data_IF_597225824909
#
_entry.id   IF_597225824909
#
_cell.length_a   1.000
_cell.length_b   1.000
_cell.length_c   1.000
_cell.angle_alpha   90.00
_cell.angle_beta   90.00
_cell.angle_gamma   90.00
#
_symmetry.space_group_name_H-M   'P 1'
#
loop_
_entity.id
_entity.type
_entity.pdbx_description
1 polymer ?
#
# COMPACT_ATOMS: atom_id res chain seq x y z
N UNK A 1 16.37 77.23 6.00
CA UNK A 1 15.48 77.02 5.57
C UNK A 1 13.90 76.87 5.75
N UNK A 2 13.04 77.98 4.91
CA UNK A 2 11.95 78.38 5.33
C UNK A 2 10.88 76.90 4.51
N UNK A 3 10.69 75.73 5.72
CA UNK A 3 9.56 74.82 5.50
C UNK A 3 8.07 75.69 4.71
N UNK A 4 7.51 75.12 3.46
CA UNK A 4 6.64 75.72 3.40
C UNK A 4 5.35 75.16 3.58
N UNK A 5 4.34 75.77 3.95
CA UNK A 5 2.97 74.85 4.49
C UNK A 5 2.49 73.55 3.49
N UNK A 6 2.84 73.56 2.64
CA UNK A 6 2.88 72.69 1.17
C UNK A 6 4.18 71.06 1.57
N UNK A 7 5.06 71.62 2.07
CA UNK A 7 6.28 70.78 2.56
C UNK A 7 5.85 69.87 4.00
N UNK A 8 5.26 70.75 4.95
CA UNK A 8 4.69 69.95 5.78
C UNK A 8 3.31 69.23 5.82
N UNK A 9 2.41 70.12 5.04
CA UNK A 9 1.16 68.50 4.45
C UNK A 9 1.32 67.56 4.49
N UNK A 10 2.65 67.28 3.11
CA UNK A 10 2.75 66.60 2.04
C UNK A 10 3.65 65.61 2.93
N UNK A 11 4.60 65.97 3.80
CA UNK A 11 5.04 65.00 5.29
C UNK A 11 4.04 64.55 5.90
N UNK A 12 3.12 65.15 6.67
CA UNK A 12 2.16 64.99 6.85
C UNK A 12 1.36 63.57 6.78
N UNK A 13 0.95 63.76 5.39
CA UNK A 13 0.07 62.67 4.80
C UNK A 13 0.97 61.73 4.31
N UNK A 14 2.39 61.87 3.72
CA UNK A 14 2.85 60.78 3.84
C UNK A 14 2.99 59.89 5.08
N UNK A 15 3.75 60.49 6.01
CA UNK A 15 3.71 59.71 7.14
C UNK A 15 1.90 59.14 7.62
N UNK A 16 1.06 59.81 7.78
CA UNK A 16 -0.31 59.23 7.99
C UNK A 16 -0.41 57.72 6.92
N UNK A 17 -0.39 57.66 5.88
CA UNK A 17 -0.17 56.73 4.57
C UNK A 17 0.70 55.37 5.23
N UNK A 18 2.08 55.70 5.57
CA UNK A 18 3.43 54.81 5.86
C UNK A 18 2.50 53.97 7.47
N UNK A 19 1.87 54.71 8.52
CA UNK A 19 1.43 54.61 9.41
C UNK A 19 0.34 53.19 9.41
N UNK A 20 -0.89 53.66 8.25
CA UNK A 20 -1.97 53.06 7.90
C UNK A 20 -1.50 51.53 7.14
N UNK A 21 -0.59 51.91 5.99
CA UNK A 21 0.34 50.62 5.47
C UNK A 21 0.74 49.57 6.36
N UNK A 22 1.73 50.06 7.02
CA UNK A 22 1.82 49.03 8.58
C UNK A 22 0.82 48.61 9.44
N UNK A 23 -0.21 49.38 10.08
CA UNK A 23 -1.00 48.91 10.58
C UNK A 23 -2.02 47.62 9.48
N UNK A 24 -2.07 47.63 8.42
CA UNK A 24 -2.45 47.37 7.49
C UNK A 24 -1.88 45.70 7.33
N UNK A 25 -0.63 45.96 7.08
CA UNK A 25 0.19 44.91 7.15
C UNK A 25 0.52 43.92 8.09
N UNK A 26 0.45 44.98 9.42
CA UNK A 26 -0.05 43.82 10.82
C UNK A 26 -1.10 42.93 11.12
N UNK A 27 -2.46 43.56 10.99
CA UNK A 27 -3.61 43.42 10.19
C UNK A 27 -3.24 41.66 9.56
N UNK A 28 -3.06 41.81 8.68
CA UNK A 28 -2.99 40.63 7.94
C UNK A 28 -2.40 39.71 8.15
N UNK A 29 -1.10 40.08 9.00
CA UNK A 29 -0.33 38.83 9.52
C UNK A 29 -1.00 38.24 10.59
N UNK A 30 -1.83 38.89 11.71
CA UNK A 30 -2.55 38.77 12.56
C UNK A 30 -3.81 37.63 11.77
N UNK A 31 -4.12 38.31 11.24
CA UNK A 31 -5.35 37.76 10.55
C UNK A 31 -5.29 36.30 9.76
N UNK A 32 -3.84 36.30 8.89
CA UNK A 32 -3.67 34.92 8.47
C UNK A 32 -2.25 34.38 9.27
N UNK A 33 -2.79 34.31 10.36
CA UNK A 33 -1.42 33.72 11.26
C UNK A 33 -0.22 32.85 10.67
N UNK A 34 0.34 34.38 10.05
CA UNK A 34 2.07 33.80 9.85
C UNK A 34 3.12 34.98 10.15
N UNK A 35 4.25 35.07 9.94
CA UNK A 35 4.81 35.66 11.13
C UNK A 35 5.35 37.27 9.27
N UNK A 36 4.63 36.47 8.12
CA UNK A 36 5.80 37.23 6.72
C UNK A 36 4.63 36.98 6.08
N UNK A 37 4.66 37.51 5.34
CA UNK A 37 3.66 37.85 3.56
C UNK A 37 4.20 37.09 2.91
N UNK A 38 5.74 38.25 2.29
CA UNK A 38 6.49 37.70 1.22
C UNK A 38 7.37 37.00 1.36
N UNK A 39 8.07 36.44 0.52
CA UNK A 39 9.64 35.50 1.03
C UNK A 39 10.63 36.24 1.44
N UNK A 40 10.25 37.78 0.45
CA UNK A 40 10.80 39.28 0.79
C UNK A 40 11.44 39.54 2.00
N UNK A 41 10.12 39.11 2.61
CA UNK A 41 10.57 39.94 4.33
C UNK A 41 11.21 39.06 4.90
N UNK A 42 11.26 37.92 4.51
CA UNK A 42 12.65 36.79 5.44
C UNK A 42 12.88 36.06 4.63
N UNK A 43 14.07 35.94 3.86
CA UNK A 43 14.67 34.98 3.02
C UNK A 43 14.71 33.53 3.46
N UNK A 44 15.66 33.85 4.60
CA UNK A 44 16.55 32.82 5.40
C UNK A 44 14.84 31.57 6.07
N UNK A 45 14.27 32.39 6.69
CA UNK A 45 12.84 32.02 7.38
C UNK A 45 11.88 30.91 6.42
N UNK A 46 11.60 31.92 5.23
CA UNK A 46 11.14 31.16 4.41
C UNK A 46 11.62 30.26 3.34
N UNK A 47 12.71 30.07 2.84
CA UNK A 47 13.41 28.70 2.58
C UNK A 47 13.90 27.92 3.45
N UNK A 48 13.89 28.17 4.58
CA UNK A 48 13.26 26.64 5.85
C UNK A 48 12.11 26.29 5.43
N UNK A 49 10.94 27.22 5.65
CA UNK A 49 9.74 26.99 5.48
C UNK A 49 9.35 25.47 4.59
N UNK A 50 10.14 26.43 2.95
CA UNK A 50 9.22 25.65 1.69
C UNK A 50 10.33 24.41 1.94
N UNK A 51 11.48 24.27 2.39
CA UNK A 51 11.89 22.66 2.71
C UNK A 51 10.90 22.03 3.16
N UNK A 52 10.30 22.66 4.09
CA UNK A 52 9.98 21.67 5.56
C UNK A 52 8.41 21.41 4.89
N UNK A 53 7.76 22.08 4.11
CA UNK A 53 6.15 22.21 3.18
C UNK A 53 6.65 21.25 2.15
N UNK A 54 8.25 21.17 1.18
CA UNK A 54 8.39 20.01 0.26
C UNK A 54 8.75 18.85 1.17
N UNK A 55 9.00 18.52 2.47
CA UNK A 55 9.05 17.28 3.10
C UNK A 55 7.22 16.87 3.39
N UNK A 56 6.65 17.81 4.00
CA UNK A 56 5.27 17.07 4.41
C UNK A 56 4.79 16.80 3.01
N UNK A 57 4.72 17.34 1.98
CA UNK A 57 4.00 16.70 0.71
C UNK A 57 4.18 15.35 0.27
N UNK A 58 5.76 15.26 0.08
CA UNK A 58 6.28 14.17 -0.08
C UNK A 58 5.85 12.78 1.11
N UNK A 59 5.89 13.14 2.69
CA UNK A 59 5.16 12.27 3.57
C UNK A 59 3.64 12.10 3.15
N UNK A 60 3.17 12.95 2.98
CA UNK A 60 1.38 13.20 2.12
C UNK A 60 1.57 11.63 0.84
N UNK A 61 2.28 12.20 0.08
CA UNK A 61 2.87 10.85 -1.30
C UNK A 61 2.98 9.70 -0.31
N UNK A 62 3.52 9.64 0.85
CA UNK A 62 4.55 8.16 1.11
C UNK A 62 3.05 7.55 1.93
N UNK A 63 2.39 8.36 2.56
CA UNK A 63 1.29 8.30 3.43
C UNK A 63 -0.09 7.28 2.53
N UNK A 64 0.29 7.98 1.70
CA UNK A 64 -1.02 7.73 0.27
C UNK A 64 -0.53 5.93 -0.55
N UNK A 65 0.81 5.91 -0.61
CA UNK A 65 0.99 5.07 -1.07
C UNK A 65 1.26 3.82 -0.36
N UNK A 66 1.61 4.04 1.48
CA UNK A 66 1.32 3.13 2.23
C UNK A 66 -0.58 2.55 2.44
N UNK A 67 -0.97 3.31 2.44
CA UNK A 67 -2.74 3.14 2.24
C UNK A 67 -3.03 2.27 0.80
N UNK A 68 -2.74 2.56 0.12
CA UNK A 68 -2.49 1.90 -1.46
C UNK A 68 -2.26 -0.08 -1.12
N UNK A 69 -0.74 0.22 -0.63
CA UNK A 69 -0.04 -1.00 -0.48
C UNK A 69 -0.92 -1.77 0.41
N UNK A 70 -1.59 -0.97 1.92
CA UNK A 70 -2.42 -1.80 2.94
C UNK A 70 -3.35 -2.51 2.01
N UNK A 71 -4.37 -1.67 1.70
CA UNK A 71 -5.83 -2.42 0.91
C UNK A 71 -5.13 -3.50 0.13
N UNK A 72 -4.33 -3.79 -0.38
CA UNK A 72 -3.43 -4.68 -1.30
C UNK A 72 -3.68 -5.94 -0.62
N UNK A 73 -2.83 -5.90 0.66
CA UNK A 73 -1.97 -6.60 1.63
C UNK A 73 -2.93 -7.31 2.22
N UNK A 74 -4.66 -6.74 2.48
CA UNK A 74 -5.72 -7.13 3.18
C UNK A 74 -6.20 -7.80 2.26
N UNK A 75 -6.47 -7.47 0.75
CA UNK A 75 -7.28 -8.36 0.30
C UNK A 75 -6.33 -9.72 -0.27
N UNK A 76 -4.47 -9.92 0.19
CA UNK A 76 -3.84 -11.03 -0.13
C UNK A 76 -4.41 -11.57 0.89
N UNK A 77 -4.46 -10.98 2.29
CA UNK A 77 -4.45 -11.95 3.61
C UNK A 77 -5.86 -12.68 3.42
N UNK A 78 -6.72 -12.03 3.47
CA UNK A 78 -8.04 -12.67 3.26
C UNK A 78 -8.48 -13.46 2.47
N UNK A 79 -7.76 -13.26 0.97
CA UNK A 79 -7.96 -14.42 -0.12
C UNK A 79 -7.04 -15.89 0.03
N UNK A 80 -5.58 -15.36 1.06
CA UNK A 80 -5.00 -16.77 1.11
C UNK A 80 -5.40 -17.10 2.84
N UNK A 81 -5.63 -16.67 2.98
CA UNK A 81 -6.96 -17.29 4.57
C UNK A 81 -7.47 -18.23 3.95
N UNK A 82 -9.25 -17.45 2.89
CA UNK A 82 -10.03 -18.52 2.18
C UNK A 82 -9.38 -19.67 1.95
N UNK A 83 -8.22 -19.98 1.56
CA UNK A 83 -7.30 -20.64 0.34
C UNK A 83 -7.07 -21.65 1.49
N UNK A 84 -6.54 -21.33 2.65
CA UNK A 84 -5.54 -21.87 3.69
C UNK A 84 -7.04 -23.14 4.21
N UNK A 85 -8.18 -22.44 4.42
CA UNK A 85 -9.37 -22.94 5.16
C UNK A 85 -9.96 -23.98 4.17
N UNK A 86 -10.15 -23.90 2.91
CA UNK A 86 -9.92 -24.91 2.23
C UNK A 86 -9.08 -25.82 1.73
N UNK A 87 -8.12 -25.90 1.80
CA UNK A 87 -6.58 -26.80 1.77
C UNK A 87 -6.87 -27.44 2.88
N UNK A 88 -7.43 -26.66 4.31
CA UNK A 88 -7.65 -27.69 5.87
C UNK A 88 -8.95 -28.59 5.64
N UNK A 89 -9.94 -28.25 4.67
CA UNK A 89 -11.03 -28.70 4.76
C UNK A 89 -10.78 -29.71 3.52
N UNK A 90 -9.82 -29.88 2.83
CA UNK A 90 -9.81 -30.55 1.48
C UNK A 90 -9.22 -32.02 1.56
N UNK A 91 -8.09 -31.58 3.50
CA UNK A 91 -7.32 -32.45 3.57
C UNK A 91 -8.29 -33.61 4.67
N UNK A 92 -9.29 -32.65 5.70
CA UNK A 92 -9.80 -33.60 6.10
C UNK A 92 -11.08 -34.52 5.40
N UNK A 93 -11.36 -34.28 3.78
CA UNK A 93 -12.06 -35.10 3.23
C UNK A 93 -11.49 -36.19 2.04
N UNK A 94 -10.02 -35.92 2.04
CA UNK A 94 -9.61 -36.73 1.52
C UNK A 94 -8.81 -37.80 2.62
N UNK A 95 -9.01 -37.67 3.70
CA UNK A 95 -8.97 -38.84 4.72
C UNK A 95 -9.92 -39.38 5.59
N UNK A 96 -11.20 -38.55 4.94
CA UNK A 96 -12.42 -39.33 4.89
C UNK A 96 -12.32 -40.29 4.00
N UNK A 97 -12.59 -39.94 2.66
CA UNK A 97 -12.19 -40.53 1.62
C UNK A 97 -11.22 -41.51 1.53
N UNK A 98 -10.08 -41.75 2.29
CA UNK A 98 -9.14 -43.01 2.42
C UNK A 98 -9.46 -43.74 3.64
N UNK A 99 -10.48 -43.73 4.17
CA UNK A 99 -10.93 -45.07 5.24
C UNK A 99 -11.63 -45.76 4.78
N UNK A 100 -11.18 -46.92 4.94
CA UNK A 100 -10.90 -48.33 4.34
C UNK A 100 -12.99 -48.84 3.89
N UNK A 101 -13.59 -48.15 4.81
CA UNK A 101 -14.86 -48.69 4.90
C UNK A 101 -16.01 -47.67 4.01
N UNK A 102 -14.98 -46.93 3.41
CA UNK A 102 -16.28 -46.13 2.68
C UNK A 102 -16.83 -46.27 1.27
N UNK A 103 -17.89 -46.27 1.37
CA UNK A 103 -19.34 -46.42 -0.16
C UNK A 103 -18.53 -45.86 -0.75
N UNK A 104 -18.56 -46.44 -2.16
CA UNK A 104 -18.32 -45.56 -3.58
C UNK A 104 -19.23 -44.34 -3.29
N UNK A 105 -20.47 -44.20 -2.68
CA UNK A 105 -21.31 -42.89 -2.94
C UNK A 105 -20.40 -42.05 -2.10
N UNK A 106 -19.71 -42.29 -1.07
CA UNK A 106 -19.07 -41.62 0.24
C UNK A 106 -17.85 -40.85 -1.30
N UNK A 107 -16.85 -41.63 -1.75
CA UNK A 107 -16.38 -41.41 -2.55
C UNK A 107 -16.24 -40.74 -3.77
N UNK A 108 -17.44 -40.59 -4.22
CA UNK A 108 -17.99 -40.06 -5.08
C UNK A 108 -18.46 -38.57 -4.58
N UNK A 109 -18.93 -38.16 -3.32
CA UNK A 109 -19.07 -37.15 -3.05
C UNK A 109 -17.79 -36.58 -2.39
N UNK A 110 -16.49 -36.98 -1.84
CA UNK A 110 -15.32 -36.53 -1.54
C UNK A 110 -15.15 -35.98 -2.93
N UNK A 111 -14.97 -36.81 -4.00
CA UNK A 111 -14.47 -35.99 -5.29
C UNK A 111 -15.02 -34.95 -6.07
N UNK A 112 -16.60 -34.56 -5.73
CA UNK A 112 -17.46 -34.05 -5.98
C UNK A 112 -17.48 -32.63 -4.98
N UNK A 113 -16.84 -32.60 -3.89
CA UNK A 113 -16.53 -31.76 -2.85
C UNK A 113 -14.83 -31.05 -3.18
N UNK A 114 -14.39 -31.83 -3.89
CA UNK A 114 -12.74 -30.98 -4.30
C UNK A 114 -13.27 -30.68 -5.50
N UNK A 115 -13.64 -30.70 -6.09
CA UNK A 115 -14.34 -30.48 -7.78
C UNK A 115 -14.88 -28.69 -7.22
N UNK A 116 -15.67 -29.31 -6.50
CA UNK A 116 -16.18 -27.41 -5.62
C UNK A 116 -14.69 -26.61 -4.98
N UNK A 117 -14.18 -27.41 -4.19
CA UNK A 117 -12.75 -25.92 -3.88
C UNK A 117 -12.05 -25.94 -5.32
N UNK A 118 -11.89 -27.06 -6.04
CA UNK A 118 -11.14 -26.97 -6.85
C UNK A 118 -11.65 -25.11 -8.02
N UNK A 119 -12.67 -25.48 -8.04
CA UNK A 119 -13.57 -24.13 -8.81
C UNK A 119 -13.25 -22.90 -7.94
N UNK A 120 -13.76 -22.88 -6.32
CA UNK A 120 -13.55 -22.24 -5.70
C UNK A 120 -12.52 -21.34 -5.69
N UNK A 121 -11.00 -22.07 -5.24
CA UNK A 121 -9.21 -21.90 -5.41
C UNK A 121 -9.05 -21.07 -6.47
N UNK A 122 -9.11 -21.42 -7.92
CA UNK A 122 -9.67 -20.68 -9.11
C UNK A 122 -9.92 -19.38 -9.21
N UNK A 123 -11.38 -19.42 -8.90
CA UNK A 123 -12.19 -18.26 -8.48
C UNK A 123 -11.41 -16.97 -7.53
N UNK A 124 -10.41 -17.53 -6.62
CA UNK A 124 -10.05 -16.92 -5.18
C UNK A 124 -8.76 -16.60 -5.71
N UNK A 125 -8.07 -17.35 -6.39
CA UNK A 125 -6.97 -17.03 -7.10
C UNK A 125 -6.94 -15.72 -8.58
N UNK A 126 -7.66 -15.20 -8.85
CA UNK A 126 -8.28 -14.22 -9.79
C UNK A 126 -8.85 -13.30 -9.13
N UNK A 127 -9.03 -12.96 -7.50
CA UNK A 127 -9.63 -11.79 -7.16
C UNK A 127 -8.65 -10.11 -7.70
N UNK A 128 -9.37 -9.49 -7.76
CA UNK A 128 -9.59 -8.09 -7.56
C UNK A 128 -9.28 -7.13 -6.82
N UNK A 129 -8.07 -6.31 -6.61
CA UNK A 129 -8.51 -5.21 -5.77
C UNK A 129 -8.52 -3.53 -6.79
N UNK A 130 -9.75 -3.21 -6.82
CA UNK A 130 -10.19 -2.28 -7.80
C UNK A 130 -9.98 -3.00 -9.34
N UNK A 131 -9.36 -2.51 -10.12
CA UNK A 131 -9.27 -2.89 -11.68
C UNK A 131 -8.32 -3.84 -11.74
N UNK A 132 -7.04 -4.06 -10.61
CA UNK A 132 -5.74 -4.85 -10.86
C UNK A 132 -6.48 -6.10 -9.97
N UNK A 133 -5.94 -7.79 -10.95
CA UNK A 133 -6.11 -8.45 -10.42
C UNK A 133 -4.54 -9.01 -9.51
N UNK A 134 -4.93 -8.94 -8.15
CA UNK A 134 -3.85 -8.99 -7.37
C UNK A 134 -2.84 -10.04 -7.10
N UNK A 135 -2.97 -11.21 -8.10
CA UNK A 135 -2.11 -12.32 -8.11
C UNK A 135 -1.48 -12.32 -9.71
N UNK A 136 -1.53 -11.70 -10.14
CA UNK A 136 -1.51 -11.52 -11.66
C UNK A 136 0.29 -10.95 -11.83
N UNK A 137 1.11 -10.85 -10.58
CA UNK A 137 2.67 -10.40 -10.84
C UNK A 137 2.77 -9.04 -11.01
N UNK A 138 3.24 -8.73 -12.25
CA UNK A 138 3.64 -7.23 -13.01
C UNK A 138 2.45 -7.61 -14.18
N UNK A 139 1.57 -8.91 -14.02
CA UNK A 139 0.47 -8.78 -15.50
C UNK A 139 -0.95 -8.39 -14.51
N UNK A 140 -1.27 -7.34 -14.07
CA UNK A 140 -2.24 -6.90 -13.11
C UNK A 140 -3.55 -6.63 -14.36
N UNK A 141 -3.70 -6.52 -15.17
CA UNK A 141 -4.82 -6.07 -16.14
C UNK A 141 -5.43 -7.36 -16.51
N UNK A 142 -4.81 -8.41 -16.79
CA UNK A 142 -5.44 -9.81 -16.91
C UNK A 142 -6.00 -10.78 -16.13
N UNK A 143 -7.10 -11.53 -16.19
CA UNK A 143 -6.99 -12.85 -14.92
C UNK A 143 -5.76 -13.48 -15.11
N UNK A 144 -4.92 -13.67 -14.20
CA UNK A 144 -3.44 -14.64 -13.46
C UNK A 144 -3.78 -16.15 -14.04
N UNK A 145 -5.12 -16.51 -13.70
CA UNK A 145 -5.20 -17.87 -13.70
C UNK A 145 -6.79 -17.79 -14.92
N UNK A 146 -6.32 -19.14 -16.13
CA UNK A 146 -7.01 -19.40 -16.92
C UNK A 146 -7.13 -20.75 -16.86
N UNK A 147 -8.15 -21.78 -17.62
CA UNK A 147 -8.37 -23.23 -18.10
C UNK A 147 -7.76 -23.09 -19.78
N UNK A 148 -7.23 -23.90 -20.02
CA UNK A 148 -7.09 -23.86 -21.48
C UNK A 148 -8.35 -25.10 -22.38
N UNK A 149 -8.40 -25.05 -23.68
CA UNK A 149 -9.48 -25.95 -24.35
C UNK A 149 -9.58 -27.32 -23.99
N UNK A 150 -8.22 -27.65 -22.94
CA UNK A 150 -8.10 -29.58 -22.15
C UNK A 150 -8.01 -29.31 -21.16
N UNK A 151 -8.45 -28.42 -20.59
CA UNK A 151 -8.39 -28.15 -19.02
C UNK A 151 -7.40 -27.81 -18.41
N UNK A 152 -6.48 -27.19 -18.56
CA UNK A 152 -5.02 -27.57 -17.83
C UNK A 152 -5.10 -26.27 -17.39
N UNK A 153 -4.45 -25.92 -16.34
CA UNK A 153 -4.59 -24.69 -15.78
C UNK A 153 -3.38 -23.66 -16.42
N UNK A 154 -3.44 -22.79 -16.73
CA UNK A 154 -2.57 -21.82 -17.43
C UNK A 154 -2.47 -20.40 -15.98
N UNK A 155 -1.02 -20.20 -15.81
CA UNK A 155 -1.03 -19.03 -15.70
C UNK A 155 -0.04 -17.52 -16.13
N UNK A 156 -0.56 -16.72 -16.16
CA UNK A 156 -0.19 -15.86 -17.10
C UNK A 156 -0.23 -15.97 -18.89
N UNK A 157 -0.95 -17.31 -19.22
CA UNK A 157 -0.75 -17.54 -20.26
C UNK A 157 0.24 -18.60 -20.94
N UNK A 158 1.28 -19.35 -19.57
CA UNK A 158 1.62 -20.36 -19.70
C UNK A 158 0.99 -21.87 -18.62
N UNK A 159 1.44 -23.02 -19.10
CA UNK A 159 0.78 -24.16 -18.37
C UNK A 159 1.74 -23.92 -17.09
N UNK A 160 1.15 -24.00 -15.80
CA UNK A 160 1.52 -24.49 -14.48
C UNK A 160 2.83 -25.45 -14.04
N UNK A 161 2.51 -26.73 -14.85
CA UNK A 161 3.25 -27.76 -14.46
C UNK A 161 4.38 -27.92 -15.80
N UNK A 162 4.62 -27.27 -16.73
CA UNK A 162 5.74 -26.90 -17.47
C UNK A 162 6.07 -25.84 -17.62
N UNK A 163 5.40 -24.80 -17.31
CA UNK A 163 5.75 -23.48 -17.70
C UNK A 163 7.05 -23.34 -16.44
N UNK A 164 8.02 -22.20 -17.20
CA UNK A 164 8.71 -21.44 -16.25
C UNK A 164 8.29 -20.12 -15.47
N UNK A 165 8.06 -19.60 -14.60
CA UNK A 165 8.19 -18.91 -13.80
C UNK A 165 8.77 -17.96 -13.17
N UNK A 166 9.28 -16.67 -13.32
CA UNK A 166 10.11 -16.22 -13.01
C UNK A 166 9.59 -15.01 -11.60
N UNK A 167 9.77 -14.94 -10.64
CA UNK A 167 9.57 -14.21 -9.22
C UNK A 167 9.48 -12.46 -9.41
N UNK A 168 8.17 -12.09 -9.57
CA UNK A 168 7.67 -11.06 -10.18
C UNK A 168 7.75 -9.82 -8.77
N UNK A 169 8.33 -8.72 -9.00
CA UNK A 169 8.25 -8.02 -7.90
C UNK A 169 7.61 -6.45 -8.25
N UNK A 170 6.66 -6.21 -7.88
CA UNK A 170 5.86 -4.39 -7.59
C UNK A 170 6.28 -4.00 -6.67
N UNK A 171 7.03 -2.85 -6.76
CA UNK A 171 7.75 -2.07 -5.61
C UNK A 171 6.82 -0.44 -5.29
N UNK A 172 6.76 -0.34 -4.47
CA UNK A 172 6.22 1.29 -3.87
C UNK A 172 6.87 1.48 -3.14
N UNK A 173 7.36 2.71 -3.69
CA UNK A 173 7.99 3.79 -2.18
C UNK A 173 7.42 4.49 -1.73
N UNK A 174 7.50 4.15 -0.16
CA UNK A 174 6.91 4.21 1.24
C UNK A 174 8.16 4.84 1.99
N UNK A 175 9.28 5.58 1.29
CA UNK A 175 10.41 6.57 1.75
C UNK A 175 11.24 6.25 2.50
N UNK A 176 11.80 5.11 2.16
CA UNK A 176 12.74 4.42 2.98
C UNK A 176 14.04 5.13 2.07
N UNK A 177 13.61 5.18 0.71
CA UNK A 177 14.66 5.71 0.00
C UNK A 177 15.07 5.01 -1.54
N UNK A 178 14.26 5.39 -2.22
CA UNK A 178 14.48 4.76 -3.71
C UNK A 178 15.39 4.49 -3.94
N UNK A 179 16.29 3.30 -4.05
CA UNK A 179 17.55 3.43 -5.23
C UNK A 179 16.96 2.21 -6.52
N UNK A 180 17.18 3.43 -8.02
CA UNK A 180 16.81 2.37 -8.82
C UNK A 180 18.25 2.61 -10.09
N UNK A 181 18.69 1.45 -10.18
CA UNK A 181 19.91 1.65 -11.22
C UNK A 181 19.88 1.97 -12.52
N UNK A 182 20.68 2.45 -13.05
CA UNK A 182 20.54 2.68 -14.47
C UNK A 182 19.95 1.62 -15.66
N UNK A 183 19.74 0.67 -15.18
CA UNK A 183 18.70 -0.52 -16.43
C UNK A 183 17.28 -0.55 -15.61
N UNK A 184 17.13 0.40 -14.58
CA UNK A 184 15.64 0.66 -14.04
C UNK A 184 15.60 -0.29 -12.81
N UNK A 185 16.41 -1.41 -12.28
CA UNK A 185 16.11 -1.95 -11.33
C UNK A 185 15.80 -1.74 -9.90
N UNK A 186 15.58 -2.07 -9.17
CA UNK A 186 14.96 -1.32 -7.68
C UNK A 186 15.45 -2.24 -7.17
N UNK A 187 17.01 -1.19 -5.97
CA UNK A 187 17.29 -2.04 -5.04
C UNK A 187 16.66 -2.59 -4.26
N UNK A 188 16.92 -4.02 -3.93
CA UNK A 188 16.27 -4.75 -2.54
C UNK A 188 16.45 -3.71 -1.34
N UNK A 189 15.38 -3.79 -0.71
CA UNK A 189 15.14 -2.90 0.48
C UNK A 189 15.26 -1.80 0.40
N UNK A 190 15.09 -1.11 -1.27
CA UNK A 190 15.19 0.42 -1.28
C UNK A 190 13.74 1.08 -1.05
N UNK A 191 12.50 0.24 -1.39
CA UNK A 191 11.41 0.02 -1.95
C UNK A 191 10.54 -1.50 -1.05
N UNK A 192 9.12 -0.92 -0.78
CA UNK A 192 8.27 -2.03 -0.65
C UNK A 192 7.80 -3.35 -1.48
N UNK A 193 8.01 -4.51 -1.34
CA UNK A 193 7.74 -5.16 -2.33
C UNK A 193 5.49 -5.49 -1.71
N UNK A 194 4.92 -5.02 -2.80
CA UNK A 194 3.28 -5.56 -1.86
C UNK A 194 3.27 -7.09 -3.13
N UNK A 195 3.61 -7.15 -3.73
CA UNK A 195 3.46 -8.13 -5.19
C UNK A 195 3.92 -9.83 -4.30
N UNK A 196 3.10 -10.64 -4.51
CA UNK A 196 2.84 -11.98 -4.47
C UNK A 196 2.18 -12.55 -5.62
N UNK A 197 3.04 -13.67 -6.25
CA UNK A 197 3.15 -14.25 -7.71
C UNK A 197 1.84 -15.20 -7.19
N UNK A 198 0.86 -15.83 -8.34
CA UNK A 198 -0.04 -16.46 -7.97
C UNK A 198 0.34 -17.83 -7.96
N UNK A 199 1.86 -17.89 -9.34
CA UNK A 199 2.68 -18.99 -9.07
C UNK A 199 3.00 -20.06 -7.57
N UNK A 200 3.71 -19.07 -7.16
CA UNK A 200 4.41 -18.95 -5.63
C UNK A 200 3.02 -19.50 -4.96
N UNK A 201 2.14 -18.99 -4.68
CA UNK A 201 0.58 -19.18 -3.60
C UNK A 201 0.68 -20.90 -4.24
N UNK A 202 -0.16 -20.94 -5.27
CA UNK A 202 -1.05 -22.36 -6.12
C UNK A 202 0.61 -23.41 -6.10
N UNK A 203 1.78 -23.03 -6.22
CA UNK A 203 2.94 -23.90 -6.86
C UNK A 203 2.84 -23.84 -8.11
N UNK A 204 3.66 -24.90 -8.48
CA UNK A 204 4.03 -24.90 -9.92
C UNK A 204 4.99 -26.24 -10.34
N UNK A 205 4.87 -26.83 -11.42
CA UNK A 205 5.70 -27.97 -11.58
C UNK A 205 5.39 -28.94 -11.27
N UNK A 206 5.82 -30.13 -11.66
CA UNK A 206 5.60 -31.54 -10.84
C UNK A 206 6.92 -32.19 -10.12
N UNK A 207 6.46 -33.03 -9.17
CA UNK A 207 7.58 -33.42 -8.49
C UNK A 207 8.15 -34.69 -9.09
N UNK A 208 9.13 -35.70 -8.84
CA UNK A 208 10.16 -36.55 -8.35
C UNK A 208 8.97 -37.96 -9.41
N UNK A 209 8.10 -37.83 -8.46
CA UNK A 209 6.96 -38.98 -9.12
C UNK A 209 5.92 -38.36 -10.00
N UNK A 210 5.78 -37.13 -10.74
CA UNK A 210 5.00 -36.93 -11.67
C UNK A 210 3.60 -36.20 -11.21
N UNK A 211 3.92 -36.18 -10.04
CA UNK A 211 2.50 -35.19 -8.96
C UNK A 211 2.63 -34.30 -9.23
N UNK A 212 1.65 -33.19 -9.65
CA UNK A 212 1.39 -31.53 -9.68
C UNK A 212 1.75 -31.05 -8.06
N UNK A 213 2.77 -30.31 -8.28
CA UNK A 213 2.44 -29.69 -7.08
C UNK A 213 2.03 -27.93 -7.35
N UNK A 214 0.91 -28.05 -7.82
CA UNK A 214 0.03 -26.88 -8.09
C UNK A 214 -1.14 -27.31 -7.57
N UNK A 215 -1.70 -26.65 -6.69
CA UNK A 215 -2.90 -26.71 -5.58
C UNK A 215 -4.40 -26.94 -6.64
N UNK A 216 -4.42 -26.62 -7.47
CA UNK A 216 -5.86 -26.59 -8.14
C UNK A 216 -5.82 -27.57 -8.52
N UNK A 217 -4.56 -28.14 -9.25
CA UNK A 217 -4.21 -29.16 -10.18
C UNK A 217 -4.47 -31.01 -9.64
N UNK A 218 -4.02 -30.40 -7.96
CA UNK A 218 -3.82 -31.69 -7.11
C UNK A 218 -4.94 -32.05 -6.69
N UNK A 219 -6.18 -30.85 -6.67
CA UNK A 219 -7.18 -31.40 -6.06
C UNK A 219 -8.14 -32.27 -7.03
N UNK A 220 -7.82 -31.45 -8.60
CA UNK A 220 -8.03 -32.32 -9.57
C UNK A 220 -7.73 -33.62 -9.98
N UNK A 221 -6.39 -33.89 -9.64
CA UNK A 221 -6.00 -35.39 -9.81
C UNK A 221 -6.71 -36.53 -8.35
N UNK A 222 -6.39 -35.93 -7.46
CA UNK A 222 -7.28 -36.52 -6.05
C UNK A 222 -8.85 -36.79 -6.58
N UNK A 223 -9.58 -35.81 -6.94
CA UNK A 223 -10.79 -35.86 -7.21
C UNK A 223 -11.08 -37.17 -7.90
N UNK A 224 -10.33 -37.47 -9.53
CA UNK A 224 -10.83 -38.11 -10.26
C UNK A 224 -10.13 -39.02 -9.27
N UNK A 225 -9.29 -39.69 -8.67
CA UNK A 225 -9.11 -40.71 -8.14
C UNK A 225 -9.93 -41.35 -7.48
N UNK A 226 -10.90 -40.37 -6.97
CA UNK A 226 -11.96 -40.88 -6.00
C UNK A 226 -12.69 -40.85 -6.80
N UNK A 227 -13.20 -40.66 -7.85
CA UNK A 227 -14.44 -41.08 -9.39
C UNK A 227 -14.12 -42.23 -9.85
N UNK A 228 -12.52 -42.73 -9.64
CA UNK A 228 -12.71 -44.31 -10.49
C UNK A 228 -12.11 -45.03 -9.38
N UNK A 229 -12.42 -44.90 -8.58
CA UNK A 229 -11.87 -45.67 -7.40
C UNK A 229 -10.55 -46.29 -7.32
N UNK A 230 -9.65 -45.41 -8.08
CA UNK A 230 -8.34 -46.06 -8.04
C UNK A 230 -7.41 -45.05 -6.88
N UNK A 231 -7.20 -45.82 -5.75
CA UNK A 231 -6.68 -45.53 -4.56
C UNK A 231 -5.28 -45.93 -4.34
N UNK A 232 -4.67 -46.42 -5.30
CA UNK A 232 -3.29 -47.03 -5.19
C UNK A 232 -2.29 -46.37 -4.58
N UNK A 233 -2.44 -45.18 -5.13
CA UNK A 233 -1.23 -44.16 -5.14
C UNK A 233 -1.60 -42.82 -4.07
N UNK A 234 -3.21 -43.05 -3.86
CA UNK A 234 -3.66 -42.06 -2.94
C UNK A 234 -3.28 -41.06 -1.54
N UNK A 235 -2.16 -42.18 -0.98
CA UNK A 235 -1.49 -41.28 0.34
C UNK A 235 -0.35 -40.63 -0.39
N UNK A 236 0.31 -41.30 -1.58
CA UNK A 236 1.19 -39.85 -1.89
C UNK A 236 0.65 -38.19 -2.09
N UNK A 237 -0.06 -38.62 -3.00
CA UNK A 237 -1.30 -37.28 -3.23
C UNK A 237 -1.57 -36.66 -1.77
N UNK A 238 -2.13 -37.40 -0.46
CA UNK A 238 -2.73 -36.75 0.57
C UNK A 238 -1.73 -36.30 0.97
N UNK A 239 -0.28 -36.92 0.97
CA UNK A 239 0.92 -36.45 1.46
C UNK A 239 1.38 -34.86 0.89
N UNK A 240 0.96 -34.63 -0.35
CA UNK A 240 1.76 -34.02 -1.16
C UNK A 240 0.51 -32.88 -0.94
N UNK A 241 -0.82 -33.12 -0.62
CA UNK A 241 -2.00 -32.15 -0.32
C UNK A 241 -1.57 -31.31 1.36
N UNK A 242 -0.98 -31.93 2.08
CA UNK A 242 -0.37 -31.83 3.57
C UNK A 242 0.87 -30.75 3.32
N UNK A 243 1.60 -31.09 2.20
CA UNK A 243 2.98 -30.17 1.80
C UNK A 243 2.00 -28.82 1.58
N UNK A 244 1.59 -29.03 0.39
CA UNK A 244 0.50 -27.72 -0.27
C UNK A 244 -0.20 -26.67 1.23
N UNK A 245 -0.50 -27.28 2.00
CA UNK A 245 -1.51 -26.86 3.07
C UNK A 245 -0.26 -26.17 3.83
N UNK A 246 1.36 -26.60 4.33
CA UNK A 246 1.87 -26.18 5.03
C UNK A 246 2.45 -24.90 4.34
N UNK A 247 2.73 -25.00 2.84
CA UNK A 247 3.04 -24.14 1.88
C UNK A 247 2.37 -22.67 2.02
N UNK A 248 0.80 -23.04 1.96
CA UNK A 248 -0.22 -21.93 1.93
C UNK A 248 -0.08 -20.85 3.54
N UNK A 249 0.80 -22.12 4.74
CA UNK A 249 0.37 -21.06 5.69
C UNK A 249 1.29 -20.35 5.75
N UNK A 250 2.54 -21.19 5.52
CA UNK A 250 3.90 -20.16 5.28
C UNK A 250 3.93 -18.49 4.21
N UNK A 251 2.96 -18.71 3.72
CA UNK A 251 2.73 -17.38 2.68
C UNK A 251 2.28 -16.60 3.29
N UNK A 252 0.74 -17.22 3.85
CA UNK A 252 0.00 -16.39 4.67
C UNK A 252 1.01 -15.63 6.09
N UNK A 253 1.78 -16.22 6.37
CA UNK A 253 2.35 -15.58 7.65
C UNK A 253 3.44 -14.74 7.10
N UNK A 254 3.41 -14.89 5.90
CA UNK A 254 4.54 -14.31 4.54
C UNK A 254 3.82 -12.49 4.49
N UNK A 255 2.33 -12.67 4.50
CA UNK A 255 1.36 -12.05 4.07
C UNK A 255 1.36 -10.61 5.46
N UNK A 256 1.75 -11.45 6.78
CA UNK A 256 1.14 -10.64 7.97
C UNK A 256 2.54 -10.36 8.36
N UNK A 257 3.93 -10.94 7.92
CA UNK A 257 5.14 -9.96 8.40
C UNK A 257 5.24 -8.68 7.55
N UNK A 258 4.52 -8.82 6.31
CA UNK A 258 4.36 -7.26 5.36
C UNK A 258 3.55 -6.32 5.56
N UNK A 259 1.82 -6.99 6.35
CA UNK A 259 1.48 -5.83 7.11
C UNK A 259 1.97 -5.00 8.14
N UNK A 260 2.60 -5.55 9.18
CA UNK A 260 3.43 -5.53 10.16
C UNK A 260 3.94 -4.42 9.92
N UNK A 261 4.97 -4.80 8.59
CA UNK A 261 5.92 -3.81 8.19
C UNK A 261 5.20 -2.15 7.70
N UNK A 262 4.07 -2.78 6.64
CA UNK A 262 3.30 -1.07 6.86
C UNK A 262 2.95 -0.76 7.85
N UNK A 263 2.30 -1.14 9.04
CA UNK A 263 1.89 -0.31 10.30
C UNK A 263 3.02 0.17 10.64
N UNK A 264 3.99 -0.57 10.95
CA UNK A 264 5.50 0.38 11.50
C UNK A 264 5.79 1.47 10.23
N UNK A 265 5.93 0.99 9.71
CA UNK A 265 6.34 2.74 8.13
C UNK A 265 5.24 4.15 8.51
N UNK A 266 3.66 3.30 8.44
CA UNK A 266 2.73 4.40 8.91
C UNK A 266 2.82 4.60 9.86
N UNK A 267 3.24 4.51 11.29
CA UNK A 267 3.49 5.19 12.74
C UNK A 267 4.82 5.82 12.32
N UNK A 268 5.84 5.46 11.79
CA UNK A 268 6.86 6.79 11.33
C UNK A 268 6.59 7.53 10.71
N UNK A 269 6.05 7.30 9.68
CA UNK A 269 5.90 8.62 8.65
C UNK A 269 5.04 9.57 9.63
N UNK A 270 3.87 8.78 10.47
CA UNK A 270 2.92 9.48 11.14
C UNK A 270 3.67 10.78 12.12
N UNK A 271 4.58 9.92 12.50
CA UNK A 271 5.55 10.71 13.78
C UNK A 271 6.50 11.87 12.88
N UNK A 272 7.06 11.82 11.45
CA UNK A 272 7.59 12.10 10.67
C UNK A 272 6.49 13.98 10.33
N UNK A 273 5.62 13.43 9.90
CA UNK A 273 4.62 14.36 9.80
C UNK A 273 4.38 15.37 10.94
N UNK A 274 4.18 14.80 12.00
CA UNK A 274 3.54 15.40 13.06
C UNK A 274 4.99 16.81 13.41
N UNK A 275 6.35 16.04 13.69
CA UNK A 275 7.40 16.82 13.79
C UNK A 275 7.74 18.05 12.75
N UNK A 276 7.39 17.53 11.51
CA UNK A 276 7.54 18.92 10.05
C UNK A 276 6.33 19.50 10.14
N UNK A 277 5.33 19.14 10.84
CA UNK A 277 3.80 20.27 10.99
C UNK A 277 4.49 21.48 11.91
N UNK A 278 5.10 20.44 13.41
CA UNK A 278 5.05 21.30 14.33
C UNK A 278 6.30 22.39 13.51
N UNK A 279 7.55 22.10 12.78
CA UNK A 279 8.37 22.95 12.30
C UNK A 279 8.13 23.74 11.55
N UNK A 280 6.78 24.00 10.91
CA UNK A 280 6.47 24.58 9.83
C UNK A 280 5.72 25.77 10.55
N UNK A 281 4.73 25.32 11.67
CA UNK A 281 3.83 25.91 12.17
C UNK A 281 5.47 26.88 13.21
N UNK A 282 6.51 26.58 13.53
CA UNK A 282 7.49 27.26 14.28
C UNK A 282 8.29 28.20 13.36
N UNK A 283 8.39 27.79 11.74
CA UNK A 283 8.85 28.70 10.82
C UNK A 283 7.91 29.68 10.37
N UNK A 284 6.58 29.40 10.33
CA UNK A 284 5.65 30.69 9.74
C UNK A 284 4.53 30.95 10.80
N UNK A 285 4.10 30.43 11.58
CA UNK A 285 3.22 30.76 12.58
C UNK A 285 4.07 32.49 13.36
N UNK A 286 2.75 33.34 13.49
CA UNK A 286 3.39 34.66 14.19
C UNK A 286 2.87 34.58 15.97
N UNK A 287 3.63 35.25 16.64
CA UNK A 287 3.44 35.55 17.82
C UNK A 287 2.45 36.64 18.20
N UNK A 288 1.61 35.86 18.28
CA UNK A 288 -0.10 36.56 17.82
C UNK A 288 -0.10 37.43 19.37
N UNK A 289 0.64 37.30 20.92
CA UNK A 289 0.78 38.16 21.71
C UNK A 289 1.51 39.33 21.37
N UNK A 290 2.61 39.26 21.09
CA UNK A 290 3.74 40.29 20.12
C UNK A 290 3.45 41.09 18.97
N UNK A 291 2.06 40.56 18.18
CA UNK A 291 1.98 41.32 16.96
C UNK A 291 1.00 41.79 17.28
N UNK A 292 -0.23 41.54 18.80
CA UNK A 292 -1.28 42.35 19.08
C UNK A 292 -0.80 43.56 19.65
N UNK A 293 0.34 43.62 20.25
CA UNK A 293 0.78 44.52 20.80
C UNK A 293 1.67 46.00 19.90
N UNK A 294 1.78 45.54 19.29
CA UNK A 294 2.70 46.11 18.03
C UNK A 294 1.49 46.71 17.13
N UNK A 295 0.55 46.00 16.85
CA UNK A 295 -0.63 46.63 16.46
C UNK A 295 -1.37 47.70 17.14
N UNK A 296 -1.35 47.45 18.18
CA UNK A 296 -2.22 48.21 19.41
C UNK A 296 -1.37 49.81 19.19
N UNK A 297 0.21 49.34 19.28
CA UNK A 297 1.09 50.58 18.88
C UNK A 297 0.84 51.11 18.22
N UNK A 298 0.71 50.78 16.96
CA UNK A 298 0.29 51.35 15.59
C UNK A 298 -0.33 52.09 15.45
N UNK A 299 -2.04 51.64 15.89
CA UNK A 299 -3.49 52.21 16.21
C UNK A 299 -3.10 53.46 17.07
N UNK A 300 -2.49 53.27 17.92
CA UNK A 300 -2.22 54.53 18.56
C UNK A 300 -1.42 55.63 17.94
N UNK A 301 -0.47 54.94 16.97
CA UNK A 301 0.15 56.12 16.42
C UNK A 301 -0.22 56.86 15.37
N UNK A 302 -1.06 55.45 14.68
CA UNK A 302 -2.13 56.48 13.49
C UNK A 302 -2.96 57.37 14.74
N UNK A 303 -3.82 57.01 15.29
CA UNK A 303 -4.86 58.32 15.66
C UNK A 303 -4.18 59.19 16.22
N UNK A 304 -2.64 59.07 16.85
CA UNK A 304 -2.23 60.24 17.61
C UNK A 304 -1.96 60.87 16.16
N UNK A 305 -1.67 60.46 14.85
CA UNK A 305 -1.41 61.59 13.96
C UNK A 305 -2.53 62.19 13.11
N UNK A 306 -3.50 61.95 13.41
CA UNK A 306 -5.19 62.58 13.36
C UNK A 306 -5.62 63.32 14.05
N UNK A 307 -4.98 63.38 15.68
CA UNK A 307 -5.32 65.22 16.30
C UNK A 307 -4.25 65.96 15.79
#
# INVERSE_FOLDING_TARGET
MRMTNRMMSNSYLKNLNNSLEKMNETNYLITAERSYMKLSDDPATALKAMKVRKSLSRIEIYENNLSDAQGIIDQYESTISSINSISKEALAQVLQGITGTSDINVKKTVAKTLRGFQETILAAANTKYGDDYIFGGDQVGKAPFSLDGSGNLLYNGQNVETGTFHDEFRYIDVGIGLDVDASGNVAPKSAFNVSTSGAVLLGTGVDGNGITNNLHNLLGDIAEKFENDDLSDIQLYSDKLNEKASDIRIQYVSIGAKSDYISFFSERLYSEKTNAAKRQSELEGINLEEAIIIFSEQELAYNACLQ
#
